data_IF_022019073225
#
_entry.id   IF_022019073225
#
_cell.length_a   1.000
_cell.length_b   1.000
_cell.length_c   1.000
_cell.angle_alpha   90.00
_cell.angle_beta   90.00
_cell.angle_gamma   90.00
#
_symmetry.space_group_name_H-M   'P 1'
#
loop_
_entity.id
_entity.type
_entity.pdbx_description
1 polymer ?
#
# COMPACT_ATOMS: atom_id res chain seq x y z
N UNK A 1 23.81 -35.23 -7.25
CA UNK A 1 24.46 -34.38 -6.73
C UNK A 1 24.90 -32.69 -6.68
N UNK A 2 22.96 -32.61 -6.53
CA UNK A 2 23.21 -31.86 -4.91
C UNK A 2 23.94 -30.96 -4.52
N UNK A 3 23.51 -29.47 -4.40
CA UNK A 3 22.87 -28.43 -4.06
C UNK A 3 24.17 -27.48 -3.99
N UNK A 4 23.87 -26.04 -3.68
CA UNK A 4 23.94 -25.33 -2.69
C UNK A 4 22.74 -24.17 -3.39
N UNK A 5 21.45 -23.92 -3.51
CA UNK A 5 20.89 -22.79 -2.35
C UNK A 5 21.40 -21.41 -2.36
N UNK A 6 20.97 -20.08 -2.33
CA UNK A 6 19.69 -19.65 -2.47
C UNK A 6 19.50 -18.21 -2.51
N UNK A 7 18.55 -17.72 -3.55
CA UNK A 7 18.64 -16.39 -4.19
C UNK A 7 18.26 -15.07 -3.32
N UNK A 8 17.45 -15.70 -2.05
CA UNK A 8 16.88 -14.90 -0.99
C UNK A 8 18.16 -14.08 0.31
N UNK A 9 18.04 -13.14 0.52
CA UNK A 9 18.99 -12.10 1.64
C UNK A 9 18.62 -12.99 2.87
N UNK A 10 19.93 -13.36 3.76
CA UNK A 10 19.46 -14.17 4.96
C UNK A 10 18.94 -13.38 5.84
N UNK A 11 18.51 -14.07 7.51
CA UNK A 11 17.45 -13.40 8.27
C UNK A 11 17.83 -11.98 9.10
N UNK A 12 19.09 -11.80 8.91
CA UNK A 12 20.01 -10.71 9.06
C UNK A 12 19.70 -9.49 8.44
N UNK A 13 18.87 -9.36 6.86
CA UNK A 13 18.13 -8.63 6.01
C UNK A 13 17.22 -7.90 6.97
N UNK A 14 16.62 -9.16 6.68
CA UNK A 14 14.93 -8.55 7.75
C UNK A 14 14.95 -7.94 8.59
N UNK A 15 16.04 -8.29 9.86
CA UNK A 15 16.19 -7.73 11.07
C UNK A 15 16.29 -6.11 11.00
N UNK A 16 17.67 -6.14 9.72
CA UNK A 16 18.55 -4.75 9.59
C UNK A 16 17.26 -3.86 8.48
N UNK A 17 16.41 -4.41 8.18
CA UNK A 17 15.40 -3.72 7.40
C UNK A 17 14.34 -3.32 8.89
N UNK A 18 14.02 -3.95 9.80
CA UNK A 18 13.21 -3.50 10.87
C UNK A 18 14.29 -2.24 11.73
N UNK A 19 15.46 -2.90 12.38
CA UNK A 19 16.44 -1.83 12.63
C UNK A 19 16.36 -0.27 11.86
N UNK A 20 16.05 -0.27 10.52
CA UNK A 20 16.01 0.78 9.86
C UNK A 20 14.98 1.34 10.05
N UNK A 21 14.09 0.89 9.65
CA UNK A 21 12.37 1.50 10.56
C UNK A 21 12.11 1.91 11.75
N UNK A 22 12.90 1.23 12.71
CA UNK A 22 12.95 2.18 14.35
C UNK A 22 14.14 3.03 14.44
N UNK A 23 14.84 3.73 13.56
CA UNK A 23 16.37 4.50 13.68
C UNK A 23 15.94 5.75 12.83
N UNK A 24 15.01 5.71 11.96
CA UNK A 24 14.73 6.81 11.06
C UNK A 24 13.94 8.03 12.08
N UNK A 25 14.52 9.22 12.35
CA UNK A 25 13.87 10.58 13.14
C UNK A 25 12.73 10.35 12.45
N UNK A 26 11.32 11.00 12.82
CA UNK A 26 10.10 10.90 12.71
C UNK A 26 10.64 12.61 11.98
N UNK A 27 10.91 13.03 11.14
CA UNK A 27 11.21 14.50 10.44
C UNK A 27 9.27 15.04 10.64
N UNK A 28 9.00 15.38 11.73
CA UNK A 28 7.43 15.87 11.99
C UNK A 28 7.79 17.23 12.50
N UNK A 29 7.82 18.36 11.24
CA UNK A 29 7.56 19.91 11.89
C UNK A 29 7.46 20.31 9.82
N UNK A 30 6.97 20.54 9.44
CA UNK A 30 6.05 21.04 8.24
C UNK A 30 4.97 21.20 8.38
N UNK A 31 4.81 22.70 8.49
CA UNK A 31 4.17 23.80 8.83
C UNK A 31 2.35 23.41 7.99
N UNK A 32 1.85 22.52 8.94
CA UNK A 32 0.47 21.68 7.94
C UNK A 32 -0.67 22.54 8.39
N UNK A 33 -1.26 23.05 7.30
CA UNK A 33 -2.38 23.50 7.78
C UNK A 33 -3.36 22.44 8.41
N UNK A 34 -4.22 23.35 9.46
CA UNK A 34 -5.00 22.09 10.01
C UNK A 34 -5.88 21.66 8.75
N UNK A 35 -6.60 20.42 9.24
CA UNK A 35 -7.87 20.02 8.15
C UNK A 35 -8.75 21.24 8.40
N UNK A 36 -9.54 21.25 7.59
CA UNK A 36 -10.94 22.05 8.01
C UNK A 36 -11.92 21.22 8.70
N UNK A 37 -12.66 22.16 9.62
CA UNK A 37 -13.32 21.54 10.73
C UNK A 37 -14.32 20.33 10.53
N UNK A 38 -14.76 20.94 8.89
CA UNK A 38 -15.54 19.44 8.35
C UNK A 38 -14.93 17.87 8.11
N UNK A 39 -13.48 18.02 7.48
CA UNK A 39 -12.51 17.13 7.58
C UNK A 39 -12.34 16.51 8.73
N UNK A 40 -12.36 17.00 9.80
CA UNK A 40 -12.09 16.53 10.98
C UNK A 40 -12.98 15.94 11.98
N UNK A 41 -14.20 16.29 11.23
CA UNK A 41 -15.35 15.54 12.06
C UNK A 41 -16.22 14.40 11.47
N UNK A 42 -15.26 14.44 10.01
CA UNK A 42 -15.62 12.96 8.87
C UNK A 42 -14.75 12.14 9.81
N UNK A 43 -12.92 12.27 10.10
CA UNK A 43 -12.13 11.63 10.04
C UNK A 43 -12.63 10.78 11.81
N UNK A 44 -12.97 12.17 12.66
CA UNK A 44 -13.50 11.62 13.56
C UNK A 44 -14.79 10.23 14.02
N UNK A 45 -15.72 10.79 12.79
CA UNK A 45 -16.71 9.82 12.40
C UNK A 45 -16.13 8.21 12.20
N UNK A 46 -14.74 8.80 11.24
CA UNK A 46 -13.98 7.22 10.86
C UNK A 46 -13.87 6.49 12.21
N UNK A 47 -13.25 6.96 12.88
CA UNK A 47 -12.83 6.56 14.13
C UNK A 47 -13.63 5.80 15.46
N UNK A 48 -14.67 6.40 15.35
CA UNK A 48 -15.59 6.73 16.77
C UNK A 48 -17.44 6.44 16.01
N UNK A 49 -17.87 6.60 15.31
CA UNK A 49 -18.81 6.60 14.98
C UNK A 49 -19.69 5.14 14.72
N UNK A 50 -20.96 4.95 14.94
CA UNK A 50 -21.65 3.81 14.72
C UNK A 50 -21.32 3.49 12.75
N UNK A 51 -21.88 2.21 12.56
CA UNK A 51 -21.89 1.88 10.77
C UNK A 51 -21.92 2.69 9.85
N UNK A 52 -22.92 3.20 9.84
CA UNK A 52 -24.07 4.48 9.06
C UNK A 52 -23.05 5.41 8.83
N UNK A 53 -23.14 6.01 10.29
CA UNK A 53 -22.03 7.24 10.23
C UNK A 53 -21.06 7.17 9.41
N UNK A 54 -19.68 6.41 9.78
CA UNK A 54 -18.80 5.72 9.32
C UNK A 54 -18.95 5.74 7.82
N UNK A 55 -20.08 4.78 7.71
CA UNK A 55 -19.97 4.70 6.31
C UNK A 55 -20.08 5.76 5.18
N UNK A 56 -21.19 6.87 5.26
CA UNK A 56 -21.40 8.01 5.01
C UNK A 56 -20.34 9.17 5.55
N UNK A 57 -19.27 8.91 6.20
CA UNK A 57 -17.97 10.01 6.43
C UNK A 57 -16.73 9.86 5.39
N UNK A 58 -16.89 8.16 5.34
CA UNK A 58 -16.34 7.31 4.30
C UNK A 58 -16.15 7.70 2.79
N UNK A 59 -17.82 7.19 1.94
CA UNK A 59 -17.71 7.94 1.11
C UNK A 59 -17.79 9.05 0.84
N UNK A 60 -18.39 10.41 1.58
CA UNK A 60 -17.88 11.74 1.48
C UNK A 60 -16.43 12.11 1.30
N UNK A 61 -14.85 11.30 2.35
CA UNK A 61 -13.72 11.66 2.03
C UNK A 61 -13.37 11.11 1.22
N UNK A 62 -14.01 9.87 0.12
CA UNK A 62 -13.88 9.22 -0.89
C UNK A 62 -13.85 10.48 -2.09
N UNK A 63 -15.01 11.32 -2.16
CA UNK A 63 -15.35 12.25 -2.91
C UNK A 63 -14.55 13.28 -2.89
N UNK A 64 -14.10 13.95 -1.55
CA UNK A 64 -13.29 15.22 -1.34
C UNK A 64 -11.81 14.79 -1.59
N UNK A 65 -11.54 13.39 -1.91
CA UNK A 65 -10.10 13.53 -2.72
C UNK A 65 -9.99 12.57 -3.59
N UNK A 66 -11.09 12.93 -4.48
CA UNK A 66 -10.83 12.18 -6.22
C UNK A 66 -9.75 13.32 -6.46
N UNK A 67 -9.73 14.62 -6.10
CA UNK A 67 -8.33 15.34 -6.62
C UNK A 67 -7.44 15.17 -4.88
N UNK A 68 -6.14 15.31 -5.07
CA UNK A 68 -5.73 15.68 -3.91
C UNK A 68 -5.73 16.87 -3.17
N UNK A 69 -6.33 16.35 -2.08
CA UNK A 69 -6.53 17.71 -1.27
C UNK A 69 -5.08 18.61 -0.48
N UNK A 70 -5.35 19.84 -0.50
CA UNK A 70 -4.26 20.39 0.50
C UNK A 70 -3.81 20.59 1.93
N UNK A 71 -5.47 19.89 2.26
CA UNK A 71 -5.22 19.51 3.69
C UNK A 71 -4.83 17.79 3.89
N UNK A 72 -4.19 16.94 3.22
CA UNK A 72 -3.91 15.55 2.84
C UNK A 72 -2.70 15.34 4.05
N UNK A 73 -1.87 16.43 3.95
CA UNK A 73 -0.51 16.38 4.97
C UNK A 73 -1.02 16.48 6.76
N UNK A 74 -2.14 17.42 7.08
CA UNK A 74 -2.45 17.40 8.43
C UNK A 74 -3.48 16.38 8.57
N UNK A 75 -3.98 15.55 8.24
CA UNK A 75 -4.47 13.72 8.38
C UNK A 75 -3.84 13.03 8.54
N UNK A 76 -2.85 12.64 7.95
CA UNK A 76 -1.76 11.60 7.72
C UNK A 76 -1.36 10.89 8.62
N UNK A 77 -0.84 11.42 9.99
CA UNK A 77 -0.48 10.43 10.44
C UNK A 77 -1.53 9.80 11.57
N UNK A 78 -2.82 10.60 11.56
CA UNK A 78 -3.08 10.11 12.53
C UNK A 78 -4.81 8.92 11.71
N UNK A 79 -4.76 8.90 10.07
CA UNK A 79 -5.36 8.45 9.57
C UNK A 79 -4.00 6.84 9.38
N UNK A 80 -2.86 6.83 9.26
CA UNK A 80 -1.71 6.09 9.54
C UNK A 80 -2.00 5.16 11.48
N UNK A 81 -2.53 5.94 12.40
CA UNK A 81 -2.59 5.48 13.58
C UNK A 81 -4.00 4.54 13.26
N UNK A 82 -5.00 4.82 12.60
CA UNK A 82 -6.03 4.08 12.65
C UNK A 82 -5.99 2.45 11.66
N UNK A 83 -4.57 2.27 11.21
CA UNK A 83 -4.13 1.08 11.18
C UNK A 83 -4.35 0.12 12.01
N UNK A 84 -3.91 0.91 12.72
CA UNK A 84 -3.80 -0.13 14.30
C UNK A 84 -5.13 -0.16 15.24
N UNK A 85 -6.26 0.11 14.71
CA UNK A 85 -7.51 0.22 15.43
C UNK A 85 -8.17 -1.80 15.44
N UNK A 86 -8.84 -1.86 16.74
CA UNK A 86 -9.33 -2.82 17.07
C UNK A 86 -10.61 -3.06 15.76
N UNK A 87 -11.50 -2.23 15.75
CA UNK A 87 -12.02 -2.28 14.61
C UNK A 87 -11.89 -2.51 13.10
N UNK A 88 -11.91 -3.96 12.43
CA UNK A 88 -11.15 -3.90 11.28
C UNK A 88 -11.83 -2.92 9.94
N UNK A 89 -12.86 -2.63 10.08
CA UNK A 89 -13.78 -1.67 9.05
C UNK A 89 -13.20 -0.21 9.18
N UNK A 90 -12.33 0.15 10.54
CA UNK A 90 -11.55 1.49 10.40
C UNK A 90 -10.51 1.29 10.26
N UNK A 91 -9.43 -0.11 10.30
CA UNK A 91 -8.49 0.11 9.56
C UNK A 91 -8.64 -0.03 7.84
N UNK A 92 -9.64 -0.83 7.91
CA UNK A 92 -10.02 -1.15 5.70
C UNK A 92 -10.04 0.63 5.47
N UNK A 93 -11.18 1.20 6.14
CA UNK A 93 -11.00 2.57 5.99
C UNK A 93 -9.54 3.67 6.06
N UNK A 94 -9.06 3.47 6.62
CA UNK A 94 -7.96 4.01 6.69
C UNK A 94 -7.05 4.03 5.76
N UNK A 95 -6.97 2.51 5.66
CA UNK A 95 -5.81 2.51 4.26
C UNK A 95 -6.19 2.92 3.01
N UNK A 96 -7.52 2.61 2.79
CA UNK A 96 -7.94 3.45 1.84
C UNK A 96 -8.11 4.47 1.28
N UNK A 97 -8.14 5.47 2.54
CA UNK A 97 -7.64 6.84 2.75
C UNK A 97 -6.60 7.17 2.30
N UNK A 98 -5.71 6.47 3.25
CA UNK A 98 -4.15 6.53 3.17
C UNK A 98 -3.84 6.44 1.52
N UNK A 99 -4.35 5.52 0.28
CA UNK A 99 -3.96 5.73 -0.22
C UNK A 99 -4.43 6.78 -1.56
N UNK A 100 -5.31 7.27 -1.01
CA UNK A 100 -6.13 8.18 -1.84
C UNK A 100 -5.30 9.67 -1.55
N UNK A 101 -4.94 9.92 -0.56
CA UNK A 101 -4.41 11.51 0.03
C UNK A 101 -2.89 11.01 0.25
N UNK A 102 -2.14 10.27 -0.30
CA UNK A 102 -0.32 10.17 -0.77
C UNK A 102 0.13 11.28 -1.81
N UNK A 103 -1.06 11.18 -2.79
CA UNK A 103 -0.24 11.95 -4.18
C UNK A 103 -0.39 13.49 -3.40
N UNK A 104 -1.11 13.93 -2.49
CA UNK A 104 -1.34 15.28 -1.64
C UNK A 104 0.26 15.58 -0.41
N UNK A 105 0.63 13.93 -0.59
CA UNK A 105 1.56 13.99 0.79
C UNK A 105 2.98 14.03 0.73
N UNK A 106 4.27 14.95 1.29
CA UNK A 106 5.37 14.83 1.23
C UNK A 106 5.39 13.30 0.82
N UNK A 107 6.60 13.35 -0.26
CA UNK A 107 6.98 12.06 -1.12
C UNK A 107 7.88 11.59 0.29
N UNK A 108 8.71 12.38 1.43
CA UNK A 108 9.49 11.95 2.50
C UNK A 108 8.69 10.62 3.25
N UNK A 109 7.48 11.25 3.39
CA UNK A 109 6.36 11.24 4.31
C UNK A 109 5.85 9.55 4.23
N UNK A 110 5.19 9.35 2.60
CA UNK A 110 4.87 8.48 1.90
C UNK A 110 6.24 7.52 1.99
N UNK A 111 7.34 7.63 1.61
CA UNK A 111 7.74 6.55 1.71
C UNK A 111 8.62 5.99 2.56
N UNK A 112 8.55 6.95 3.89
CA UNK A 112 8.88 6.26 4.93
C UNK A 112 7.95 5.29 5.54
N UNK A 113 6.69 5.55 5.22
CA UNK A 113 5.37 5.18 5.75
C UNK A 113 4.90 4.15 5.12
N UNK A 114 4.87 3.90 4.01
CA UNK A 114 4.92 2.72 2.65
C UNK A 114 5.07 1.28 3.52
N UNK A 115 5.90 1.16 4.11
CA UNK A 115 6.44 -0.31 5.08
C UNK A 115 5.33 -0.82 6.28
N UNK A 116 4.39 0.37 6.83
CA UNK A 116 3.57 0.27 7.54
C UNK A 116 2.20 -0.26 6.59
N UNK A 117 1.78 0.54 5.20
CA UNK A 117 0.88 0.07 4.77
C UNK A 117 0.83 -1.02 4.16
N UNK A 118 2.30 -1.25 3.79
CA UNK A 118 2.21 -3.24 3.28
C UNK A 118 2.04 -4.32 4.28
N UNK A 119 2.48 -3.64 5.63
CA UNK A 119 2.26 -4.34 6.41
C UNK A 119 0.40 -5.07 7.35
N UNK A 120 -0.03 -3.51 6.58
CA UNK A 120 -1.18 -3.26 6.86
C UNK A 120 -2.59 -4.46 5.99
N UNK A 121 -1.57 -4.65 5.25
CA UNK A 121 -2.16 -6.10 3.73
C UNK A 121 -2.01 -7.48 3.95
N UNK A 122 -1.31 -7.66 5.31
CA UNK A 122 -1.35 -8.96 6.21
C UNK A 122 -2.51 -8.98 7.11
N UNK A 123 -3.66 -8.06 7.41
CA UNK A 123 -4.57 -8.00 8.35
C UNK A 123 -5.29 -9.39 8.74
N UNK A 124 -5.92 -9.51 9.95
CA UNK A 124 -6.34 -10.82 10.23
C UNK A 124 -7.34 -11.41 9.65
N UNK A 125 -8.37 -9.86 9.48
CA UNK A 125 -9.35 -10.05 8.44
C UNK A 125 -8.98 -9.77 7.02
N UNK A 126 -8.98 -10.88 6.26
CA UNK A 126 -8.50 -10.74 4.95
C UNK A 126 -9.10 -10.04 3.87
N UNK A 127 -10.32 -9.62 4.01
CA UNK A 127 -11.13 -8.67 3.69
C UNK A 127 -10.63 -7.34 3.52
N UNK A 128 -9.97 -6.83 4.98
CA UNK A 128 -9.92 -5.65 5.55
C UNK A 128 -8.00 -5.42 4.83
N UNK A 129 -7.25 -6.62 4.69
CA UNK A 129 -6.18 -6.22 4.68
C UNK A 129 -5.64 -6.61 2.55
N UNK A 130 -7.15 -7.11 1.97
CA UNK A 130 -7.36 -6.97 0.46
C UNK A 130 -7.93 -5.56 -0.08
N UNK A 131 -8.88 -4.83 0.87
CA UNK A 131 -8.85 -3.41 0.74
C UNK A 131 -7.74 -2.49 0.43
N UNK A 132 -7.12 -2.73 1.66
CA UNK A 132 -6.17 -1.80 1.72
C UNK A 132 -5.35 -2.01 0.79
N UNK A 133 -4.80 -3.13 0.17
CA UNK A 133 -3.91 -3.66 -1.24
C UNK A 133 -4.25 -3.26 -2.65
N UNK A 134 -5.61 -3.38 -2.80
CA UNK A 134 -6.28 -2.57 -3.32
C UNK A 134 -6.13 -1.30 -4.02
N UNK A 135 -6.68 -0.69 -3.01
CA UNK A 135 -6.44 0.84 -3.02
C UNK A 135 -4.85 1.20 -3.26
N UNK A 136 -3.42 0.35 -3.17
CA UNK A 136 -2.64 1.04 -3.00
C UNK A 136 -2.40 1.30 -5.00
N UNK A 137 -3.25 0.76 -5.78
CA UNK A 137 -3.54 1.01 -6.84
C UNK A 137 -3.59 2.67 -7.93
N UNK A 138 -3.84 3.41 -6.49
CA UNK A 138 -3.78 4.84 -6.00
C UNK A 138 -2.77 5.84 -6.11
N UNK A 139 -1.69 4.75 -5.76
CA UNK A 139 -0.52 5.58 -6.03
C UNK A 139 0.37 5.62 -7.33
N UNK A 140 -0.49 4.76 -8.36
CA UNK A 140 -0.10 5.13 -9.26
C UNK A 140 0.28 6.45 -9.75
N UNK A 141 -0.62 7.58 -9.39
CA UNK A 141 -0.43 8.75 -9.89
C UNK A 141 0.92 9.90 -8.74
N UNK A 142 1.32 8.84 -7.54
CA UNK A 142 1.94 9.45 -6.87
C UNK A 142 3.30 9.65 -7.72
N UNK A 143 4.57 10.25 -6.81
CA UNK A 143 5.87 10.50 -8.02
C UNK A 143 6.36 9.53 -7.93
N UNK A 144 7.70 9.46 -8.87
CA UNK A 144 8.30 8.46 -9.43
C UNK A 144 8.85 7.88 -8.02
N UNK A 145 9.70 8.15 -7.35
CA UNK A 145 9.99 7.31 -5.70
C UNK A 145 8.97 6.44 -5.09
N UNK A 146 7.87 7.62 -4.58
CA UNK A 146 6.65 6.80 -4.46
C UNK A 146 6.43 5.95 -4.95
N UNK A 147 6.31 5.32 -5.86
CA UNK A 147 5.82 4.25 -7.49
C UNK A 147 7.27 3.43 -6.88
N UNK A 148 8.47 3.52 -7.39
CA UNK A 148 9.17 2.73 -7.43
C UNK A 148 9.39 2.06 -6.08
N UNK A 149 9.49 2.86 -4.79
CA UNK A 149 9.02 1.75 -3.48
C UNK A 149 8.25 1.24 -3.14
N UNK A 150 6.77 1.69 -3.60
CA UNK A 150 5.77 0.34 -3.31
C UNK A 150 6.36 -0.80 -4.47
N UNK A 151 6.52 -0.71 -5.60
CA UNK A 151 6.64 -1.33 -6.38
C UNK A 151 7.52 -2.95 -5.44
N UNK A 152 8.57 -2.37 -4.98
CA UNK A 152 9.92 -3.15 -4.92
C UNK A 152 9.17 -3.76 -3.45
N UNK A 153 8.33 -3.39 -2.32
CA UNK A 153 7.66 -3.65 -1.28
C UNK A 153 6.54 -4.99 -1.40
N UNK A 154 5.59 -4.51 -3.29
CA UNK A 154 5.10 -5.10 -3.42
C UNK A 154 5.87 -6.67 -3.81
N UNK A 155 6.52 -6.39 -4.70
CA UNK A 155 7.59 -7.75 -5.17
C UNK A 155 7.83 -8.29 -3.64
N UNK A 156 8.05 -7.69 -3.11
CA UNK A 156 8.68 -8.43 -1.56
C UNK A 156 7.80 -9.19 -0.93
N UNK A 157 6.44 -8.63 -0.83
CA UNK A 157 4.98 -9.16 -0.32
C UNK A 157 4.66 -10.24 -1.36
N UNK A 158 4.72 -10.46 -2.51
CA UNK A 158 4.20 -11.54 -3.33
C UNK A 158 4.70 -12.93 -3.30
N UNK A 159 6.03 -12.99 -3.19
CA UNK A 159 6.85 -13.72 -2.53
C UNK A 159 6.60 -14.12 -1.27
N UNK A 160 6.65 -13.46 -0.02
CA UNK A 160 6.40 -13.53 1.53
C UNK A 160 4.88 -14.78 1.43
N UNK A 161 4.10 -13.74 0.71
CA UNK A 161 2.88 -14.38 1.09
C UNK A 161 2.55 -15.92 0.75
N UNK A 162 3.43 -16.71 0.01
CA UNK A 162 3.44 -17.67 -0.28
C UNK A 162 2.85 -18.74 0.54
N UNK A 163 3.21 -18.99 1.96
CA UNK A 163 2.27 -19.97 3.21
C UNK A 163 1.31 -19.18 3.40
N UNK A 164 0.49 -18.42 2.89
CA UNK A 164 -0.83 -17.82 3.25
C UNK A 164 -1.61 -18.21 2.83
N UNK A 165 -3.29 -18.30 3.59
CA UNK A 165 -4.47 -19.42 2.97
C UNK A 165 -5.08 -18.39 1.71
N UNK A 166 -4.64 -17.15 0.86
CA UNK A 166 -5.23 -17.00 0.11
C UNK A 166 -3.98 -15.97 -0.57
N UNK A 167 -3.13 -16.93 -0.61
CA UNK A 167 -1.48 -16.54 -1.28
C UNK A 167 -1.90 -16.11 -2.97
N UNK A 168 -2.60 -16.87 -3.50
CA UNK A 168 -2.61 -16.74 -5.16
C UNK A 168 -3.83 -15.58 -5.13
N UNK A 169 -4.86 -15.30 -4.52
CA UNK A 169 -5.36 -14.01 -4.89
C UNK A 169 -4.79 -13.05 -4.20
N UNK A 170 -3.59 -13.11 -3.42
CA UNK A 170 -3.30 -11.82 -2.70
C UNK A 170 -1.91 -11.63 -3.71
N UNK A 171 -1.40 -12.70 -4.65
CA UNK A 171 -0.71 -12.46 -6.00
C UNK A 171 -1.30 -11.63 -7.11
N UNK A 172 -2.62 -12.10 -7.11
CA UNK A 172 -3.28 -11.66 -7.99
C UNK A 172 -3.51 -10.01 -8.20
N UNK A 173 -3.89 -9.88 -6.92
CA UNK A 173 -4.18 -8.61 -6.71
C UNK A 173 -2.68 -7.36 -6.94
N UNK A 174 -1.58 -8.33 -6.19
CA UNK A 174 -0.35 -7.17 -6.64
C UNK A 174 -0.02 -7.19 -7.90
N UNK A 175 -0.49 -8.41 -8.65
CA UNK A 175 -0.02 -8.08 -10.28
C UNK A 175 -1.10 -6.72 -10.43
N UNK A 176 -2.71 -6.97 -9.92
CA UNK A 176 -3.02 -5.78 -10.59
C UNK A 176 -2.76 -4.23 -9.95
N UNK A 177 -2.18 -4.44 -9.44
CA UNK A 177 -1.57 -2.73 -8.71
C UNK A 177 -0.68 -2.57 -8.80
N UNK A 178 0.66 -3.99 -9.62
CA UNK A 178 1.67 -3.11 -10.08
C UNK A 178 1.00 -2.57 -12.00
N UNK A 179 0.35 -3.60 -12.30
CA UNK A 179 -0.29 -3.25 -13.43
C UNK A 179 -0.56 -1.32 -13.33
N UNK A 180 -1.41 -1.07 -12.69
CA UNK A 180 -1.90 -0.12 -12.69
C UNK A 180 -0.82 1.01 -12.34
N UNK A 181 0.23 0.95 -11.44
CA UNK A 181 1.52 1.62 -11.93
C UNK A 181 2.36 1.81 -12.81
N UNK A 182 2.28 0.74 -13.32
CA UNK A 182 3.32 0.62 -14.88
C UNK A 182 1.99 1.77 -15.82
N UNK A 183 0.73 1.57 -15.69
CA UNK A 183 0.17 1.99 -16.68
C UNK A 183 -0.21 3.65 -16.81
N UNK A 184 0.70 4.23 -15.19
CA UNK A 184 0.42 5.78 -14.73
C UNK A 184 2.14 6.09 -14.66
N UNK A 185 2.81 5.45 -15.27
CA UNK A 185 4.59 5.72 -15.03
C UNK A 185 4.83 6.46 -16.57
N UNK A 186 5.57 7.73 -16.02
CA UNK A 186 5.22 8.76 -17.60
C UNK A 186 6.60 8.51 -18.07
N UNK A 187 7.59 7.81 -17.50
CA UNK A 187 9.23 7.22 -17.80
C UNK A 187 9.44 5.91 -18.13
N UNK A 188 9.57 5.81 -19.70
CA UNK A 188 9.49 4.67 -20.09
C UNK A 188 10.30 3.56 -20.02
N UNK A 189 11.44 4.42 -19.14
CA UNK A 189 12.45 3.34 -18.36
C UNK A 189 12.12 3.04 -17.52
N UNK A 190 10.95 3.51 -16.51
CA UNK A 190 10.63 3.09 -15.38
C UNK A 190 9.03 1.88 -15.80
N UNK A 191 8.04 2.16 -16.41
CA UNK A 191 7.23 1.32 -17.07
C UNK A 191 8.29 0.35 -17.05
N UNK A 192 8.91 0.14 -18.33
CA UNK A 192 9.70 -1.16 -18.86
C UNK A 192 10.34 -2.23 -17.37
N UNK A 193 10.89 -1.48 -16.58
CA UNK A 193 11.80 -2.03 -15.24
C UNK A 193 10.51 -2.54 -14.23
N UNK A 194 9.49 -1.91 -14.37
CA UNK A 194 8.49 -2.34 -13.49
C UNK A 194 7.19 -3.66 -14.08
N UNK A 195 7.22 -3.27 -15.81
CA UNK A 195 6.88 -4.35 -16.59
C UNK A 195 7.50 -5.80 -16.18
N UNK A 196 8.99 -5.64 -16.35
CA UNK A 196 9.98 -6.85 -16.52
C UNK A 196 9.89 -7.40 -14.73
N UNK A 197 9.66 -6.62 -14.17
CA UNK A 197 9.96 -7.21 -12.36
C UNK A 197 8.69 -7.82 -12.52
N UNK A 198 7.68 -7.25 -12.43
CA UNK A 198 6.36 -8.14 -12.28
C UNK A 198 6.32 -9.45 -13.17
N UNK A 199 6.76 -9.22 -14.23
CA UNK A 199 6.65 -10.91 -15.13
C UNK A 199 7.75 -12.07 -14.76
N UNK A 200 9.04 -11.29 -13.87
CA UNK A 200 10.35 -11.96 -12.74
C UNK A 200 8.88 -12.75 -11.95
N UNK A 201 8.22 -12.05 -11.17
CA UNK A 201 7.65 -12.24 -10.30
C UNK A 201 6.32 -13.55 -10.28
N UNK A 202 5.97 -13.55 -11.48
CA UNK A 202 4.70 -14.82 -12.34
C UNK A 202 6.14 -16.23 -12.19
N UNK A 203 7.24 -16.17 -12.12
CA UNK A 203 8.48 -17.30 -12.44
C UNK A 203 8.15 -18.04 -10.76
N UNK A 204 7.97 -17.33 -9.73
CA UNK A 204 7.94 -17.88 -8.46
C UNK A 204 6.18 -18.15 -8.40
N UNK A 205 5.80 -18.63 -8.97
CA UNK A 205 4.26 -19.42 -9.07
C UNK A 205 4.47 -20.42 -9.63
N UNK A 206 4.55 -21.36 -8.26
CA UNK A 206 4.58 -22.88 -8.74
C UNK A 206 3.51 -23.72 -9.61
N UNK A 207 1.80 -22.92 -9.76
CA UNK A 207 0.86 -23.45 -10.30
C UNK A 207 0.99 -22.50 -11.42
N UNK A 208 0.95 -23.90 -12.92
CA UNK A 208 0.95 -22.85 -13.97
C UNK A 208 -1.16 -22.70 -14.31
N UNK A 209 -1.18 -22.85 -13.53
CA UNK A 209 -3.00 -21.96 -13.83
C UNK A 209 -2.65 -20.52 -13.37
N UNK A 210 -2.08 -20.06 -12.25
CA UNK A 210 -1.86 -18.75 -11.53
C UNK A 210 -0.90 -18.18 -12.17
N UNK A 211 -0.35 -18.70 -12.40
CA UNK A 211 0.77 -18.17 -13.15
C UNK A 211 0.53 -17.32 -14.78
N UNK A 212 0.18 -18.55 -15.41
CA UNK A 212 -1.23 -17.64 -16.61
C UNK A 212 -2.39 -16.65 -16.11
N UNK A 213 -3.12 -17.10 -14.97
CA UNK A 213 -3.45 -15.66 -14.71
C UNK A 213 -2.92 -14.56 -14.44
N UNK A 214 -2.11 -14.52 -14.15
CA UNK A 214 -1.08 -13.55 -13.84
C UNK A 214 -0.31 -12.72 -14.67
N UNK A 215 0.06 -13.51 -15.67
CA UNK A 215 0.44 -12.99 -17.05
C UNK A 215 -0.83 -12.13 -17.82
N UNK A 216 -1.90 -12.66 -17.48
CA UNK A 216 -2.94 -12.25 -17.88
C UNK A 216 -3.87 -10.97 -17.42
N UNK A 217 -2.99 -10.22 -16.09
CA UNK A 217 -2.84 -9.01 -15.98
C UNK A 217 -1.92 -7.66 -16.64
N UNK A 218 -1.25 -8.49 -17.33
CA UNK A 218 -0.32 -7.82 -18.58
C UNK A 218 -0.59 -7.89 -19.92
N UNK A 219 -1.57 -8.61 -20.66
CA UNK A 219 -2.03 -8.33 -21.91
C UNK A 219 -2.53 -6.68 -22.33
#
# INVERSE_FOLDING_TARGET
>A
MEADKAPFPPAKVANAVQALLASVPRLRDDAHMPPPPEIRALIDAIADAGRDVQGAAFMRLCALTEVPPAWAPGVWSELLALLDHRNHRTRAIAGQLLARIAPATAVATVVADLPRLIAATRDPQFVTGRHILQALARLGTAPPEVRARLAALLAARFVACAGEKNATLIRFDIQTVLRALHDRADDEGEATRMRQGALDLVLHEPDPKYARKYLGCWK
#
